data_IF_104125856901
#
_entry.id   IF_104125856901
#
_cell.length_a   1.000
_cell.length_b   1.000
_cell.length_c   1.000
_cell.angle_alpha   90.00
_cell.angle_beta   90.00
_cell.angle_gamma   90.00
#
_symmetry.space_group_name_H-M   'P 1'
#
loop_
_entity.id
_entity.type
_entity.pdbx_description
1 polymer ?
#
# COMPACT_ATOMS: atom_id res chain seq x y z
N UNK A 1 1.02 -2.99 -0.84
CA UNK A 1 0.19 -2.53 -2.20
C UNK A 1 -0.41 -1.47 -1.96
N UNK A 2 -0.48 -0.15 -3.02
CA UNK A 2 -1.53 0.27 -3.02
C UNK A 2 -2.37 1.04 -4.61
N UNK A 3 -3.63 1.26 -4.65
CA UNK A 3 -3.50 1.83 -5.55
C UNK A 3 -5.03 2.47 -5.67
N UNK A 4 -5.73 3.30 -6.30
CA UNK A 4 -6.71 4.18 -6.77
C UNK A 4 -7.45 3.23 -7.47
N UNK A 5 -9.42 3.25 -7.14
CA UNK A 5 -10.32 2.46 -8.00
C UNK A 5 -9.96 3.10 -9.21
N UNK A 6 -10.35 4.29 -9.17
CA UNK A 6 -10.16 5.23 -10.68
C UNK A 6 -9.22 5.42 -11.47
N UNK A 7 -8.27 4.92 -11.11
CA UNK A 7 -6.73 4.93 -11.86
C UNK A 7 -6.86 4.69 -13.64
N UNK A 8 -6.39 5.16 -14.48
CA UNK A 8 -7.34 5.00 -15.78
C UNK A 8 -5.70 4.55 -16.60
N UNK A 9 -5.24 4.80 -16.11
CA UNK A 9 -3.38 4.87 -16.71
C UNK A 9 -3.41 3.25 -16.58
N UNK A 10 -3.08 2.62 -15.29
CA UNK A 10 -2.52 1.34 -14.69
C UNK A 10 -4.29 0.65 -14.03
N UNK A 11 -4.58 -0.13 -14.50
CA UNK A 11 -6.32 -1.26 -14.37
C UNK A 11 -5.80 -1.49 -12.94
N UNK A 12 -7.05 -1.43 -12.00
CA UNK A 12 -6.57 -1.76 -10.66
C UNK A 12 -7.31 -3.15 -10.64
N UNK A 13 -7.33 -3.99 -11.35
CA UNK A 13 -6.90 -5.25 -11.08
C UNK A 13 -5.34 -5.96 -11.26
N UNK A 14 -4.78 -5.38 -11.79
CA UNK A 14 -3.38 -5.54 -11.46
C UNK A 14 -3.05 -5.49 -9.96
N UNK A 15 -2.99 -4.98 -9.06
CA UNK A 15 -3.09 -4.90 -7.87
C UNK A 15 -4.07 -5.81 -6.96
N UNK A 16 -4.96 -6.04 -7.63
CA UNK A 16 -6.21 -7.61 -6.87
C UNK A 16 -4.99 -8.80 -7.45
N UNK A 17 -4.85 -9.05 -8.81
CA UNK A 17 -3.82 -10.03 -8.99
C UNK A 17 -2.43 -10.36 -8.02
N UNK A 18 -1.81 -8.91 -8.02
CA UNK A 18 -0.43 -9.24 -7.85
C UNK A 18 -1.17 -9.50 -5.82
N UNK A 19 -1.97 -9.18 -5.17
CA UNK A 19 -2.20 -9.00 -3.80
C UNK A 19 -2.91 -10.95 -3.74
N UNK A 20 -4.02 -11.23 -4.71
CA UNK A 20 -3.99 -12.64 -4.53
C UNK A 20 -2.81 -13.60 -4.61
N UNK A 21 -1.88 -13.61 -5.56
CA UNK A 21 -1.07 -13.93 -5.59
C UNK A 21 0.32 -14.41 -4.68
N UNK A 22 0.33 -13.41 -3.81
CA UNK A 22 0.88 -12.92 -2.51
C UNK A 22 0.58 -13.80 -1.61
N UNK A 23 -0.63 -13.71 -1.43
CA UNK A 23 -1.57 -14.23 -0.15
C UNK A 23 -1.82 -15.54 -0.59
N UNK A 24 -1.98 -16.30 -1.63
CA UNK A 24 -2.04 -17.77 -1.87
C UNK A 24 -0.91 -18.25 -1.65
N UNK A 25 0.43 -17.54 -1.60
CA UNK A 25 1.97 -17.74 -1.10
C UNK A 25 2.16 -17.72 0.71
N UNK A 26 1.16 -17.41 1.56
CA UNK A 26 1.00 -16.99 2.47
C UNK A 26 2.49 -16.03 3.26
N UNK A 27 2.15 -15.26 1.62
CA UNK A 27 3.41 -13.92 2.38
C UNK A 27 2.16 -12.99 3.17
N UNK A 28 3.45 -12.59 4.16
CA UNK A 28 2.80 -11.41 4.60
C UNK A 28 2.63 -9.81 3.63
N UNK A 29 1.19 -9.62 3.32
CA UNK A 29 0.64 -8.59 2.05
C UNK A 29 -0.01 -8.08 2.51
N UNK A 30 -0.16 -6.49 2.38
CA UNK A 30 -1.08 -5.53 2.48
C UNK A 30 -1.57 -5.07 1.32
N UNK A 31 -2.86 -4.58 1.15
CA UNK A 31 -3.49 -4.04 0.13
C UNK A 31 -4.28 -2.80 0.23
N UNK A 32 -3.74 -1.59 -0.02
CA UNK A 32 -4.45 -0.43 0.24
C UNK A 32 -5.38 0.26 -0.76
N UNK A 33 -6.29 0.01 -0.75
CA UNK A 33 -7.40 0.91 -1.81
C UNK A 33 -7.57 1.84 -1.82
N UNK A 34 -7.46 2.77 -2.52
CA UNK A 34 -8.02 4.29 -2.28
C UNK A 34 -9.25 4.41 -3.34
N UNK A 35 -10.62 4.71 -2.79
CA UNK A 35 -11.87 4.61 -3.46
C UNK A 35 -11.51 6.09 -4.53
N UNK A 36 -12.13 5.50 -5.53
CA UNK A 36 -12.49 6.50 -6.44
C UNK A 36 -10.73 7.66 -7.27
N UNK A 37 -10.08 7.23 -6.34
CA UNK A 37 -8.67 7.80 -6.25
C UNK A 37 -7.92 7.30 -7.84
N UNK A 38 -7.35 8.47 -8.48
CA UNK A 38 -6.67 8.31 -9.57
C UNK A 38 -5.26 7.65 -9.52
N UNK A 39 -4.56 7.53 -10.30
CA UNK A 39 -3.02 7.03 -10.69
C UNK A 39 -2.38 8.06 -9.66
N UNK A 40 -3.26 8.96 -9.04
CA UNK A 40 -2.18 9.92 -8.05
C UNK A 40 -3.20 10.64 -7.63
N UNK A 41 -2.97 11.88 -6.99
CA UNK A 41 -3.54 13.10 -6.42
C UNK A 41 -3.93 12.65 -4.78
N UNK A 42 -4.62 13.81 -4.33
CA UNK A 42 -4.77 13.96 -3.13
C UNK A 42 -4.52 12.77 -1.87
N UNK A 43 -4.99 12.04 -2.34
CA UNK A 43 -5.00 10.47 -1.53
C UNK A 43 -3.74 9.94 -1.38
N UNK A 44 -2.81 10.21 -2.08
CA UNK A 44 -1.39 9.73 -2.27
C UNK A 44 -0.46 10.78 -1.77
N UNK A 45 -0.72 12.12 -1.58
CA UNK A 45 -0.07 13.51 -1.30
C UNK A 45 -0.02 13.43 0.89
N UNK A 46 1.31 13.85 1.05
CA UNK A 46 1.37 13.68 1.89
C UNK A 46 0.71 14.09 3.85
N UNK A 47 -0.47 14.91 2.79
CA UNK A 47 -1.69 14.86 3.89
C UNK A 47 -2.91 13.80 3.48
N UNK A 48 -2.89 13.40 2.22
CA UNK A 48 -3.48 12.19 2.11
C UNK A 48 -3.73 10.87 3.35
N UNK A 49 -4.31 10.27 3.67
CA UNK A 49 -4.50 9.24 4.23
C UNK A 49 -3.65 7.56 3.96
N UNK A 50 -3.09 7.57 3.12
CA UNK A 50 -2.09 6.82 2.76
C UNK A 50 -0.45 6.82 2.73
N UNK A 51 -0.50 8.12 3.35
CA UNK A 51 0.72 8.46 3.87
C UNK A 51 1.50 7.78 5.47
N UNK A 52 0.46 8.10 6.39
CA UNK A 52 0.89 8.11 7.47
C UNK A 52 0.25 5.99 7.67
N UNK A 53 0.07 5.41 6.68
CA UNK A 53 -0.15 3.98 6.67
C UNK A 53 1.22 3.25 6.00
N UNK A 54 2.03 4.20 5.13
CA UNK A 54 3.06 3.82 4.81
C UNK A 54 4.31 4.02 5.73
N UNK A 55 4.10 5.24 6.52
CA UNK A 55 5.17 5.52 7.77
C UNK A 55 5.29 4.25 8.82
N UNK A 56 3.77 3.78 9.29
CA UNK A 56 3.68 2.80 9.82
C UNK A 56 4.38 1.52 9.45
N UNK A 57 3.99 1.48 8.00
CA UNK A 57 4.81 0.14 6.82
C UNK A 57 6.45 0.29 7.26
N UNK A 58 7.15 1.26 7.31
CA UNK A 58 8.30 1.85 7.21
C UNK A 58 8.69 1.54 8.73
N UNK A 59 7.58 1.90 9.80
CA UNK A 59 8.39 1.81 11.14
C UNK A 59 8.18 0.68 11.95
N UNK A 60 7.40 -0.72 11.01
CA UNK A 60 7.69 -2.12 11.55
C UNK A 60 8.78 -2.73 10.55
N UNK A 61 9.39 -2.64 9.35
CA UNK A 61 10.22 -3.02 8.80
C UNK A 61 11.51 -2.28 8.98
N UNK A 62 11.93 -1.64 9.03
CA UNK A 62 13.13 -0.35 8.73
C UNK A 62 13.08 0.09 9.77
N UNK A 63 12.74 0.51 10.84
CA UNK A 63 12.98 0.82 12.70
C UNK A 63 14.21 -0.40 12.96
N UNK A 64 14.93 -0.98 12.54
CA UNK A 64 15.39 -2.63 13.33
C UNK A 64 15.05 -2.53 14.95
N UNK A 65 14.49 -3.51 15.61
CA UNK A 65 14.89 -3.62 16.87
C UNK A 65 15.82 -3.42 17.55
N UNK A 66 15.53 -1.77 18.20
CA UNK A 66 16.51 -1.41 19.01
C UNK A 66 17.08 -2.90 19.86
N UNK A 67 18.74 -2.96 19.67
CA UNK A 67 19.20 -4.05 20.28
C UNK A 67 18.36 -3.25 21.95
N UNK A 68 18.08 -3.97 22.85
CA UNK A 68 17.97 -4.19 23.98
C UNK A 68 19.28 -3.86 24.27
N UNK A 69 20.04 -3.13 24.87
CA UNK A 69 21.18 -2.41 25.91
C UNK A 69 20.28 -2.23 27.03
#
# INVERSE_FOLDING_TARGET
IAHGTGDRIVPFNQSELLHEALRARGLDVTFEVLEGAGHGGPGFEPDGALFGRCLAFFDRHLKGSASAE
#
